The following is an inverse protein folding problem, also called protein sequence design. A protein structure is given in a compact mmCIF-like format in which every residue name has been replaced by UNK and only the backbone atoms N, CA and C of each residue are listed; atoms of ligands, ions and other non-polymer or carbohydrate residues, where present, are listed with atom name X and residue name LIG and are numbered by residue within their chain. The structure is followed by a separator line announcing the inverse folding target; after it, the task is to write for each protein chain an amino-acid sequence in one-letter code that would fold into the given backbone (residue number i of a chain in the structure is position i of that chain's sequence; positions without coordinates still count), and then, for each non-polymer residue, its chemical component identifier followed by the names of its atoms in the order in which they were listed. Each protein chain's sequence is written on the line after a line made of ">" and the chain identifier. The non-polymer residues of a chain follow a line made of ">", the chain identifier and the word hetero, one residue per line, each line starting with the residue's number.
data_IF_619993137059
#
_entry.id   IF_619993137059
#
_cell.length_a   1.000
_cell.length_b   1.000
_cell.length_c   1.000
_cell.angle_alpha   90.00
_cell.angle_beta   90.00
_cell.angle_gamma   90.00
#
_symmetry.space_group_name_H-M   'P 1'
#
loop_
_entity.id
_entity.type
_entity.pdbx_description
1 polymer ?
#
# COMPACT_ATOMS: atom_id res chain seq x y z
N UNK A 1 6.18 20.47 -2.04
CA UNK A 1 6.03 19.91 -3.25
C UNK A 1 5.13 20.22 -4.40
N UNK A 2 5.12 20.73 -5.29
CA UNK A 2 4.33 21.30 -6.22
C UNK A 2 3.68 19.96 -6.94
N UNK A 3 2.43 19.30 -7.47
CA UNK A 3 1.83 18.73 -8.22
C UNK A 3 0.91 19.71 -9.15
N UNK A 4 1.21 19.10 -10.28
CA UNK A 4 0.10 20.29 -11.45
C UNK A 4 0.01 19.56 -12.53
N UNK A 5 -0.75 19.53 -13.41
CA UNK A 5 -1.15 19.44 -14.55
C UNK A 5 -0.96 20.73 -15.46
N UNK A 6 0.09 20.34 -16.91
CA UNK A 6 0.36 21.12 -18.02
C UNK A 6 -1.35 21.31 -18.23
N UNK A 7 -1.38 22.37 -19.40
CA UNK A 7 -2.74 22.56 -19.96
C UNK A 7 -3.53 21.54 -21.06
N UNK A 8 -1.93 20.27 -21.38
CA UNK A 8 -2.50 19.37 -22.65
C UNK A 8 -2.53 18.35 -21.49
N UNK A 9 -2.81 18.03 -20.25
CA UNK A 9 -2.92 17.15 -19.13
C UNK A 9 -1.81 16.25 -18.75
N UNK A 10 -0.34 16.57 -19.10
CA UNK A 10 0.53 16.36 -18.69
C UNK A 10 1.24 16.90 -17.17
N UNK A 11 1.29 15.64 -16.08
CA UNK A 11 1.51 15.97 -14.71
C UNK A 11 2.76 16.44 -14.66
N UNK A 12 2.87 17.54 -13.87
CA UNK A 12 4.58 17.99 -13.69
C UNK A 12 4.42 17.69 -12.18
N UNK A 13 6.10 17.58 -11.72
CA UNK A 13 6.14 17.78 -10.19
C UNK A 13 7.31 18.28 -10.15
N UNK A 14 7.45 19.14 -9.07
CA UNK A 14 8.41 20.03 -8.01
C UNK A 14 8.73 20.06 -6.63
N UNK A 15 9.78 19.79 -6.02
CA UNK A 15 10.16 20.05 -4.93
C UNK A 15 10.23 22.00 -4.65
N UNK A 16 9.56 22.20 -3.50
CA UNK A 16 9.98 23.88 -3.81
C UNK A 16 11.32 23.81 -2.67
N UNK A 17 11.65 22.90 -2.04
CA UNK A 17 12.32 22.75 -0.76
C UNK A 17 13.66 22.80 -1.35
N UNK A 18 14.88 22.72 -1.22
CA UNK A 18 16.38 21.98 -1.18
C UNK A 18 16.54 20.60 -0.53
N UNK A 19 16.61 19.41 -0.72
CA UNK A 19 16.33 18.09 -0.24
C UNK A 19 17.19 17.43 -0.56
N UNK A 20 18.63 18.72 -0.91
CA UNK A 20 19.87 17.41 -0.68
C UNK A 20 20.39 17.26 -0.03
N UNK A 21 20.77 15.92 0.70
CA UNK A 21 21.55 15.08 1.48
C UNK A 21 20.26 14.49 2.68
N UNK A 22 19.10 15.14 2.44
CA UNK A 22 18.27 14.70 3.49
C UNK A 22 17.29 13.27 3.19
N UNK A 23 16.62 12.81 4.00
CA UNK A 23 15.82 11.16 3.96
C UNK A 23 14.63 11.91 3.55
N UNK A 24 14.07 11.78 2.45
CA UNK A 24 13.16 11.74 1.56
C UNK A 24 11.57 10.90 1.46
N UNK A 25 11.01 10.92 2.46
CA UNK A 25 9.50 9.99 2.71
C UNK A 25 8.07 11.15 1.77
N UNK A 26 8.28 9.18 0.38
CA UNK A 26 6.86 10.08 -0.42
C UNK A 26 5.81 9.25 -0.09
N UNK A 27 4.54 9.92 0.05
CA UNK A 27 3.81 9.04 0.96
C UNK A 27 2.54 9.55 -0.32
N UNK A 28 1.97 8.66 -0.87
CA UNK A 28 1.46 8.24 -2.04
C UNK A 28 0.43 6.95 -2.32
N UNK A 29 -0.47 7.16 -2.33
CA UNK A 29 -1.75 5.40 -2.62
C UNK A 29 -1.38 5.44 -3.99
N UNK A 30 -1.40 4.10 -4.07
CA UNK A 30 -1.17 3.97 -5.81
C UNK A 30 -2.83 3.42 -6.16
N UNK A 31 -3.85 3.20 -5.35
CA UNK A 31 -5.28 3.33 -6.04
C UNK A 31 -5.54 3.80 -7.12
N UNK A 32 -6.32 3.36 -7.43
CA UNK A 32 -7.36 4.17 -9.13
C UNK A 32 -7.76 5.81 -8.68
N UNK A 33 -7.50 6.82 -10.06
CA UNK A 33 -6.97 6.54 -11.14
C UNK A 33 -5.54 6.11 -11.13
N UNK A 34 -4.68 5.73 -12.27
CA UNK A 34 -3.62 5.18 -12.63
C UNK A 34 -2.19 6.01 -12.69
N UNK A 35 -3.22 7.42 -12.70
CA UNK A 35 -2.57 8.40 -12.55
C UNK A 35 -1.55 8.71 -11.35
N UNK A 36 -1.66 8.04 -10.22
CA UNK A 36 -1.06 8.46 -9.00
C UNK A 36 -0.50 7.39 -9.04
N UNK A 37 -0.10 6.36 -9.66
CA UNK A 37 0.96 5.64 -9.64
C UNK A 37 2.81 6.44 -10.69
N UNK A 38 1.95 7.40 -11.62
CA UNK A 38 2.81 7.81 -12.38
C UNK A 38 3.17 9.54 -11.42
N UNK A 39 2.58 10.34 -10.93
CA UNK A 39 2.61 11.01 -9.68
C UNK A 39 3.71 9.99 -9.01
N UNK A 40 3.32 9.33 -7.77
CA UNK A 40 4.48 8.51 -7.36
C UNK A 40 5.91 8.09 -7.84
N UNK A 41 5.96 8.03 -9.08
CA UNK A 41 7.20 7.97 -9.97
C UNK A 41 7.44 8.96 -9.97
N UNK A 42 7.21 10.26 -10.45
CA UNK A 42 7.51 11.15 -11.03
C UNK A 42 8.33 11.98 -9.81
N UNK A 43 7.64 11.87 -8.99
CA UNK A 43 8.18 12.24 -7.10
C UNK A 43 9.27 11.21 -6.86
N UNK A 44 9.37 10.45 -6.82
CA UNK A 44 10.51 9.44 -6.53
C UNK A 44 11.58 10.09 -7.44
N UNK A 45 11.53 10.29 -8.98
CA UNK A 45 13.00 10.28 -10.09
C UNK A 45 13.23 12.07 -9.32
N UNK A 46 12.25 12.86 -8.62
CA UNK A 46 12.90 14.28 -8.63
C UNK A 46 13.40 13.91 -7.59
N UNK A 47 13.37 13.30 -6.23
CA UNK A 47 14.10 13.23 -5.20
C UNK A 47 15.27 12.83 -5.63
N UNK A 48 15.60 11.82 -6.26
CA UNK A 48 16.60 11.39 -6.41
C UNK A 48 17.15 11.97 -7.67
N UNK A 49 17.04 12.88 -8.52
CA UNK A 49 17.59 14.11 -9.03
C UNK A 49 17.78 15.09 -8.36
N UNK A 50 17.26 15.09 -7.20
CA UNK A 50 17.77 16.96 -6.58
C UNK A 50 18.87 16.31 -5.32
N UNK A 51 19.25 14.46 -5.67
CA UNK A 51 20.78 14.56 -4.67
C UNK A 51 19.68 14.01 -3.27
N UNK A 52 18.45 13.26 -2.66
CA UNK A 52 18.29 13.43 -1.80
C UNK A 52 19.01 11.83 -1.07
N UNK A 53 19.00 11.96 -0.07
CA UNK A 53 20.28 10.92 0.75
C UNK A 53 20.01 9.73 0.56
N UNK A 54 18.59 9.51 0.72
CA UNK A 54 17.86 8.33 0.62
C UNK A 54 16.05 8.74 0.34
N UNK A 55 15.75 7.94 -0.59
CA UNK A 55 14.55 8.17 -1.46
C UNK A 55 12.97 6.77 -0.82
N UNK A 56 12.39 7.04 0.51
CA UNK A 56 11.57 6.02 0.77
C UNK A 56 10.33 6.08 0.23
N UNK A 57 9.83 5.45 -0.04
CA UNK A 57 8.28 5.29 -1.20
C UNK A 57 7.61 4.50 0.29
N UNK A 58 6.71 5.42 0.79
CA UNK A 58 5.48 5.35 1.70
C UNK A 58 4.12 5.11 0.97
N UNK A 59 3.80 3.66 0.56
CA UNK A 59 2.57 3.46 -0.18
C UNK A 59 1.24 2.95 0.90
N UNK A 60 0.73 3.81 1.22
CA UNK A 60 -0.45 3.05 1.96
C UNK A 60 -1.74 2.11 1.50
N UNK A 61 -1.64 2.40 0.36
CA UNK A 61 -2.26 1.42 -0.27
C UNK A 61 -1.71 1.34 -1.64
N UNK A 62 -1.61 0.29 -2.10
CA UNK A 62 -0.24 -0.58 -3.31
C UNK A 62 -1.57 -1.05 -3.58
N UNK A 63 -1.49 -0.41 -4.95
CA UNK A 63 -2.28 -0.85 -6.28
C UNK A 63 -1.92 -1.61 -6.72
N UNK A 64 -2.83 -2.53 -7.71
CA UNK A 64 -2.24 -3.42 -8.75
C UNK A 64 -1.66 -4.93 -8.12
N UNK A 65 -2.12 -4.43 -6.35
CA UNK A 65 -1.65 -5.87 -5.31
C UNK A 65 -2.12 -7.09 -6.04
N UNK A 66 -3.56 -7.41 -6.29
CA UNK A 66 -4.17 -8.31 -6.51
C UNK A 66 -3.65 -9.12 -7.88
N UNK A 67 -2.49 -8.50 -8.40
CA UNK A 67 -2.21 -9.03 -9.91
C UNK A 67 -0.78 -9.61 -9.42
N UNK A 68 -0.49 -10.34 -8.11
CA UNK A 68 0.59 -11.03 -7.50
C UNK A 68 1.35 -12.52 -7.84
N UNK A 69 0.39 -12.92 -9.33
CA UNK A 69 0.83 -14.44 -9.86
C UNK A 69 -0.29 -14.48 -10.96
N UNK A 70 0.08 -15.07 -12.17
CA UNK A 70 -0.43 -15.69 -13.10
C UNK A 70 -1.79 -16.70 -12.64
N UNK A 71 -2.84 -16.08 -12.83
CA UNK A 71 -3.66 -17.08 -12.53
C UNK A 71 -4.68 -17.28 -13.61
N UNK A 72 -4.34 -16.75 -15.08
CA UNK A 72 -4.38 -17.13 -16.20
C UNK A 72 -3.11 -17.01 -17.30
N UNK A 73 -3.59 -17.85 -18.07
CA UNK A 73 -2.35 -17.37 -19.74
C UNK A 73 -2.42 -16.17 -20.15
N UNK A 74 -1.39 -15.66 -20.41
CA UNK A 74 -0.71 -14.20 -21.10
C UNK A 74 -1.41 -13.20 -20.27
N UNK A 75 -1.87 -13.08 -18.87
CA UNK A 75 -1.49 -12.12 -17.88
C UNK A 75 -0.50 -11.63 -17.20
N UNK A 76 -0.14 -10.13 -16.98
CA UNK A 76 1.09 -9.89 -16.22
C UNK A 76 1.05 -10.22 -14.80
N UNK A 77 1.95 -9.84 -14.33
CA UNK A 77 2.34 -9.81 -12.60
C UNK A 77 2.06 -8.65 -12.31
N UNK A 78 0.87 -7.57 -12.58
CA UNK A 78 1.21 -6.19 -12.25
C UNK A 78 1.67 -5.48 -11.05
N UNK A 79 1.90 -6.44 -9.62
CA UNK A 79 2.65 -5.83 -8.14
C UNK A 79 3.75 -5.98 -8.64
N UNK A 80 4.87 -6.81 -9.54
CA UNK A 80 5.70 -7.12 -10.24
C UNK A 80 6.51 -5.66 -10.79
N UNK A 81 5.15 -5.39 -11.95
CA UNK A 81 5.99 -4.45 -12.76
C UNK A 81 5.88 -3.49 -12.05
N UNK A 82 5.16 -3.12 -10.85
CA UNK A 82 4.69 -1.49 -10.28
C UNK A 82 6.10 -1.55 -9.64
N UNK A 83 6.54 -2.63 -8.76
CA UNK A 83 8.08 -2.53 -7.48
C UNK A 83 9.46 -2.66 -8.51
N UNK A 84 9.19 -2.88 -9.87
CA UNK A 84 10.52 -2.77 -11.06
C UNK A 84 10.24 -1.12 -11.54
N UNK A 85 8.91 -0.51 -11.97
CA UNK A 85 9.38 0.86 -11.95
C UNK A 85 9.83 1.15 -10.93
N UNK A 86 9.34 1.39 -9.88
CA UNK A 86 9.69 1.98 -8.25
C UNK A 86 11.20 1.62 -8.46
N UNK A 87 12.14 0.49 -8.60
CA UNK A 87 13.00 0.04 -7.79
C UNK A 87 14.15 0.89 -9.50
N UNK A 88 13.66 0.96 -10.47
CA UNK A 88 14.28 1.42 -12.14
C UNK A 88 14.36 3.02 -11.60
N UNK A 89 13.36 4.23 -10.30
CA UNK A 89 13.73 5.07 -10.53
C UNK A 89 14.33 5.31 -9.14
N UNK A 90 15.13 4.30 -8.59
CA UNK A 90 16.14 4.59 -7.72
C UNK A 90 15.72 4.58 -6.00
N UNK A 91 14.46 4.18 -5.65
CA UNK A 91 14.24 3.92 -4.54
C UNK A 91 15.12 3.61 -3.22
N UNK A 92 15.39 3.53 -2.01
CA UNK A 92 15.90 2.93 -1.19
C UNK A 92 15.37 1.92 -0.33
N UNK A 93 14.18 1.84 0.08
CA UNK A 93 12.90 1.26 0.77
C UNK A 93 11.42 1.73 0.46
N UNK A 94 11.05 0.91 0.36
CA UNK A 94 9.46 0.56 0.30
C UNK A 94 8.59 0.22 1.51
N UNK A 95 7.51 1.32 2.31
CA UNK A 95 6.93 1.10 3.39
C UNK A 95 5.37 0.99 2.73
N UNK A 96 4.24 -0.57 2.52
CA UNK A 96 3.67 -0.61 2.14
C UNK A 96 3.06 -0.93 3.53
N UNK A 97 1.10 -0.55 3.17
CA UNK A 97 0.19 -1.04 4.46
C UNK A 97 -0.76 -2.26 3.61
N UNK A 98 -1.17 -3.29 4.81
CA UNK A 98 -2.34 -4.64 4.38
C UNK A 98 -2.19 -5.29 2.79
N UNK A 99 -0.95 -5.31 2.48
CA UNK A 99 -0.33 -5.99 1.00
C UNK A 99 -1.62 -6.90 0.98
N UNK A 100 -2.24 -7.29 -0.47
CA UNK A 100 -3.15 -8.63 -0.60
C UNK A 100 -2.29 -9.73 -0.39
N UNK A 101 -1.05 -9.93 -0.38
CA UNK A 101 -0.73 -11.01 -0.58
C UNK A 101 1.19 -10.34 0.50
N UNK A 102 1.27 -11.32 1.25
CA UNK A 102 2.68 -10.81 2.04
C UNK A 102 4.06 -11.58 0.89
N UNK A 103 3.98 -12.35 0.27
CA UNK A 103 5.18 -12.76 -0.91
C UNK A 103 4.95 -11.38 -1.97
N UNK A 104 4.72 -10.67 -1.91
CA UNK A 104 4.87 -9.30 -2.53
C UNK A 104 6.21 -8.60 -2.43
N UNK A 105 6.77 -8.71 -1.28
CA UNK A 105 7.82 -8.00 -0.44
C UNK A 105 9.16 -8.77 -1.15
N UNK A 106 9.12 -9.52 -1.56
CA UNK A 106 10.11 -10.82 -2.16
C UNK A 106 10.12 -10.75 -3.75
N UNK A 107 9.42 -9.73 -4.39
CA UNK A 107 8.90 -9.30 -5.78
C UNK A 107 10.36 -8.48 -6.27
N UNK A 108 11.65 -7.49 -5.25
CA UNK A 108 12.34 -6.77 -5.77
C UNK A 108 13.28 -7.02 -4.31
N UNK A 109 14.46 -6.40 -4.59
CA UNK A 109 15.61 -6.59 -3.78
C UNK A 109 15.66 -5.60 -2.80
N UNK A 110 15.20 -4.54 -3.02
CA UNK A 110 15.21 -3.19 -1.79
C UNK A 110 14.39 -3.76 -0.95
N UNK A 111 14.67 -3.24 -0.11
CA UNK A 111 14.31 -3.56 1.53
C UNK A 111 12.86 -2.90 1.33
N UNK A 112 12.03 -4.24 2.04
CA UNK A 112 10.17 -3.61 2.04
C UNK A 112 9.89 -4.10 3.22
N UNK A 113 9.04 -3.01 3.96
CA UNK A 113 8.47 -2.80 4.80
C UNK A 113 6.55 -3.73 4.97
N UNK A 114 6.19 -4.56 5.28
CA UNK A 114 4.99 -4.67 5.32
C UNK A 114 4.48 -4.35 6.38
N UNK A 115 3.64 -3.94 6.63
CA UNK A 115 3.03 -2.47 7.59
C UNK A 115 1.56 -3.36 8.24
N UNK A 116 1.41 -3.20 9.28
CA UNK A 116 -0.14 -3.78 9.18
C UNK A 116 -0.98 -2.51 10.15
N UNK A 117 -2.02 -2.30 9.50
CA UNK A 117 -3.24 -1.06 10.14
C UNK A 117 -3.55 -1.52 11.11
N UNK A 118 -4.00 -3.00 11.57
CA UNK A 118 -4.33 -3.52 12.68
C UNK A 118 -3.70 -2.59 14.03
N UNK A 119 -2.42 -2.56 13.57
CA UNK A 119 -1.53 -2.01 15.16
C UNK A 119 -2.00 -0.79 15.54
N UNK A 120 -2.59 0.33 14.34
CA UNK A 120 -2.56 1.23 14.80
C UNK A 120 -4.58 1.39 14.86
N UNK A 121 -5.35 0.40 14.25
CA UNK A 121 -6.96 0.25 14.46
C UNK A 121 -7.10 -0.21 15.85
N UNK A 122 -6.38 -1.04 16.66
CA UNK A 122 -6.53 -1.77 17.87
C UNK A 122 -6.61 -0.71 18.93
N UNK A 123 -5.76 0.23 18.64
CA UNK A 123 -5.47 1.37 19.91
C UNK A 123 -6.67 2.37 19.97
N UNK A 124 -7.04 2.41 18.59
CA UNK A 124 -8.10 3.39 18.42
C UNK A 124 -9.26 2.51 18.54
N UNK A 125 -9.50 1.59 18.51
CA UNK A 125 -10.77 0.57 19.01
C UNK A 125 -11.09 0.90 20.43
N UNK A 126 -10.27 0.82 21.34
CA UNK A 126 -9.77 0.69 22.88
C UNK A 126 -10.41 2.31 23.35
N UNK A 127 -9.68 2.95 22.35
CA UNK A 127 -10.67 4.48 22.93
C UNK A 127 -12.57 5.11 22.54
N UNK A 128 -12.96 3.92 21.77
CA UNK A 128 -14.21 3.83 21.71
C UNK A 128 -15.29 3.52 22.91
N UNK A 129 -14.55 2.78 23.69
CA UNK A 129 -15.54 2.38 25.07
C UNK A 129 -16.10 0.99 24.91
N UNK A 130 -16.01 0.54 23.48
CA UNK A 130 -17.33 -0.19 23.27
C UNK A 130 -17.51 -1.70 24.10
N UNK A 131 -18.38 -2.15 24.28
CA UNK A 131 -18.48 -3.28 25.08
C UNK A 131 -18.69 -4.26 24.50
N UNK A 132 -17.74 -5.19 24.86
CA UNK A 132 -17.62 -6.34 23.74
C UNK A 132 -18.00 -7.48 24.44
N UNK A 133 -19.01 -7.79 25.60
CA UNK A 133 -19.74 -8.89 26.29
C UNK A 133 -20.34 -9.44 25.46
N UNK A 134 -21.13 -8.88 24.23
CA UNK A 134 -21.92 -9.45 23.25
C UNK A 134 -21.31 -9.29 22.01
N UNK A 135 -19.87 -8.92 21.61
CA UNK A 135 -19.69 -8.41 20.26
C UNK A 135 -18.76 -9.76 19.47
N UNK A 136 -18.96 -9.28 18.33
CA UNK A 136 -18.82 -10.87 17.39
C UNK A 136 -18.11 -9.64 16.17
N UNK A 137 -16.66 -10.39 15.84
CA UNK A 137 -16.31 -10.16 14.47
C UNK A 137 -16.32 -10.47 13.32
N UNK A 138 -17.36 -10.15 12.58
CA UNK A 138 -17.38 -10.26 11.21
C UNK A 138 -16.75 -10.51 10.15
N UNK A 139 -16.26 -11.16 9.23
CA UNK A 139 -15.69 -11.35 8.10
C UNK A 139 -16.59 -11.20 7.35
N UNK A 140 -15.98 -10.66 5.78
CA UNK A 140 -16.71 -9.41 4.97
C UNK A 140 -17.10 -11.18 3.45
N UNK A 141 -16.22 -11.73 3.83
CA UNK A 141 -15.73 -13.06 3.06
C UNK A 141 -14.61 -13.85 3.46
N UNK A 142 -14.32 -14.46 2.57
CA UNK A 142 -13.27 -16.12 2.80
C UNK A 142 -11.91 -15.39 3.32
N UNK A 143 -11.71 -14.44 2.33
CA UNK A 143 -10.03 -13.82 2.14
C UNK A 143 -10.22 -13.05 3.39
N UNK A 144 -10.80 -12.08 3.36
CA UNK A 144 -10.66 -11.87 4.88
C UNK A 144 -10.47 -12.90 6.16
N UNK A 145 -11.10 -13.45 5.96
CA UNK A 145 -11.58 -14.40 7.45
C UNK A 145 -10.20 -14.69 8.55
N UNK A 146 -9.09 -14.82 8.13
CA UNK A 146 -7.36 -14.94 8.89
C UNK A 146 -7.61 -13.69 9.49
N UNK A 147 -7.21 -12.27 9.03
CA UNK A 147 -7.39 -11.02 9.68
C UNK A 147 -8.55 -11.04 10.54
N UNK A 148 -9.70 -11.22 10.25
CA UNK A 148 -10.82 -10.58 11.08
C UNK A 148 -10.82 -11.62 12.50
N UNK A 149 -10.71 -13.39 11.85
CA UNK A 149 -9.71 -14.05 13.55
C UNK A 149 -8.98 -13.76 14.45
N UNK A 150 -7.84 -13.12 13.98
CA UNK A 150 -7.22 -12.25 14.49
C UNK A 150 -7.92 -11.23 15.19
N UNK A 151 -8.24 -10.50 14.94
CA UNK A 151 -9.29 -9.28 15.57
C UNK A 151 -10.24 -10.08 16.96
N UNK A 152 -10.91 -10.64 16.58
CA UNK A 152 -11.72 -11.35 17.41
C UNK A 152 -10.80 -12.37 18.50
N UNK A 153 -10.08 -12.72 18.04
CA UNK A 153 -9.02 -13.64 19.42
C UNK A 153 -8.40 -12.17 20.03
N UNK A 154 -7.82 -11.37 19.60
CA UNK A 154 -7.19 -9.70 20.39
C UNK A 154 -8.36 -9.16 21.27
N UNK A 155 -9.40 -9.10 20.91
CA UNK A 155 -10.79 -8.36 21.23
C UNK A 155 -11.19 -9.28 22.05
N UNK A 156 -11.17 -10.54 22.14
CA UNK A 156 -12.02 -11.40 23.33
C UNK A 156 -12.85 -12.15 22.85
N UNK A 157 -13.43 -11.83 21.62
CA UNK A 157 -15.29 -11.68 21.43
C UNK A 157 -15.57 -12.64 20.51
N UNK A 158 -16.61 -13.30 19.68
CA UNK A 158 -16.72 -13.95 19.08
C UNK A 158 -16.24 -13.98 17.47
N UNK A 159 -16.76 -14.85 16.55
CA UNK A 159 -16.01 -14.81 15.43
C UNK A 159 -17.16 -14.93 14.41
N UNK A 160 -17.50 -14.55 13.12
CA UNK A 160 -18.68 -14.92 12.24
C UNK A 160 -17.72 -15.13 10.81
N UNK A 161 -18.44 -15.42 9.83
CA UNK A 161 -18.06 -15.48 8.47
C UNK A 161 -19.11 -15.49 7.40
N UNK A 162 -19.32 -14.34 6.44
CA UNK A 162 -20.01 -14.74 5.17
C UNK A 162 -18.86 -15.15 4.35
N UNK A 163 -20.15 -16.48 3.95
CA UNK A 163 -19.53 -16.74 2.30
C UNK A 163 -20.12 -16.44 1.32
N UNK A 164 -19.63 -15.41 0.75
CA UNK A 164 -19.91 -14.99 -0.43
C UNK A 164 -19.76 -15.76 -1.62
N UNK A 165 -20.49 -16.20 -2.65
CA UNK A 165 -20.77 -17.14 -3.53
C UNK A 165 -21.00 -15.81 -5.04
N UNK A 166 -20.06 -15.79 -6.00
CA UNK A 166 -20.65 -14.86 -7.17
C UNK A 166 -20.87 -16.20 -7.94
N UNK A 167 -22.19 -15.85 -8.35
CA UNK A 167 -22.63 -16.89 -9.74
C UNK A 167 -21.71 -16.50 -10.91
N UNK A 168 -21.31 -17.86 -11.75
CA UNK A 168 -20.42 -17.64 -12.36
C UNK A 168 -21.12 -17.09 -13.62
#
# INVERSE_FOLDING_TARGET
>A
IQLYNFSDGELRVAFEENIRNEDVFIIQSTNPPSSNVLELLFMLDAARRASANRVIAVVPYFGYARQDRKDEPRVPISARVLLDLMNVVGINRIMAMDLHSPQIQGFINTPFDHLYSSMALFDRLKEFNLNFENGVVLAPDVGSAKISQSYAKRLGVGFALIDKRRPK
#
